data_IF_108159029484
#
_entry.id   IF_108159029484
#
_cell.length_a   1.000
_cell.length_b   1.000
_cell.length_c   1.000
_cell.angle_alpha   90.00
_cell.angle_beta   90.00
_cell.angle_gamma   90.00
#
_symmetry.space_group_name_H-M   'P 1'
#
loop_
_entity.id
_entity.type
_entity.pdbx_description
1 polymer ?
#
# COMPACT_ATOMS: atom_id res chain seq x y z
N UNK A 1 -7.89 5.83 -28.68
CA UNK A 1 -8.66 4.37 -29.30
C UNK A 1 -10.07 4.14 -28.81
N UNK A 2 -10.19 4.56 -27.58
CA UNK A 2 -11.60 4.48 -27.35
C UNK A 2 -13.00 5.53 -27.66
N UNK A 3 -12.79 6.98 -28.02
CA UNK A 3 -12.83 8.18 -28.10
C UNK A 3 -13.60 7.75 -29.99
N UNK A 4 -13.31 6.96 -30.32
CA UNK A 4 -14.17 6.51 -32.16
C UNK A 4 -15.16 5.40 -31.81
N UNK A 5 -15.50 4.83 -30.61
CA UNK A 5 -16.14 3.66 -30.12
C UNK A 5 -17.46 4.67 -29.88
N UNK A 6 -17.19 5.48 -29.27
CA UNK A 6 -18.08 6.75 -28.52
C UNK A 6 -18.54 7.48 -29.88
N UNK A 7 -17.94 8.01 -30.59
CA UNK A 7 -18.43 8.48 -32.05
C UNK A 7 -19.20 7.81 -32.28
N UNK A 8 -19.21 6.45 -32.41
CA UNK A 8 -20.22 5.29 -33.25
C UNK A 8 -21.70 5.28 -32.45
N UNK A 9 -21.47 5.32 -31.26
CA UNK A 9 -23.12 5.66 -30.37
C UNK A 9 -24.32 6.93 -30.81
N UNK A 10 -23.99 7.62 -31.64
CA UNK A 10 -24.17 8.80 -31.88
C UNK A 10 -25.36 8.58 -33.46
N UNK A 11 -24.87 7.32 -33.94
CA UNK A 11 -25.02 6.46 -35.13
C UNK A 11 -26.54 5.45 -34.84
N UNK A 12 -26.30 4.58 -33.39
CA UNK A 12 -26.90 3.41 -32.81
C UNK A 12 -28.77 3.90 -32.71
N UNK A 13 -29.05 3.35 -33.40
CA UNK A 13 -31.11 3.50 -33.29
C UNK A 13 -31.41 2.88 -32.36
N UNK A 14 -32.55 4.10 -31.57
CA UNK A 14 -32.96 4.43 -30.05
C UNK A 14 -33.99 2.38 -29.95
N UNK A 15 -33.87 1.77 -31.06
CA UNK A 15 -34.25 0.28 -30.67
C UNK A 15 -32.86 -0.81 -29.58
N UNK A 16 -31.76 -0.19 -30.22
CA UNK A 16 -30.64 -0.65 -29.65
C UNK A 16 -30.06 0.55 -28.16
N UNK A 17 -31.44 1.40 -27.88
CA UNK A 17 -31.12 1.85 -26.36
C UNK A 17 -30.13 1.26 -25.40
N UNK A 18 -30.75 0.11 -25.06
CA UNK A 18 -30.21 -1.15 -24.27
C UNK A 18 -28.69 -1.16 -24.33
N UNK A 19 -28.45 -1.40 -25.40
CA UNK A 19 -26.79 -1.69 -25.91
C UNK A 19 -26.41 -0.21 -26.20
N UNK A 20 -26.38 0.33 -26.11
CA UNK A 20 -25.91 1.74 -26.35
C UNK A 20 -25.70 2.12 -24.92
N UNK A 21 -26.54 1.95 -24.04
CA UNK A 21 -26.58 2.60 -22.56
C UNK A 21 -25.47 1.37 -21.81
N UNK A 22 -25.55 0.62 -22.01
CA UNK A 22 -24.63 -0.32 -21.85
C UNK A 22 -23.29 -0.48 -22.10
N UNK A 23 -23.11 0.09 -23.23
CA UNK A 23 -21.93 0.66 -23.96
C UNK A 23 -21.18 2.07 -23.42
N UNK A 24 -22.16 2.89 -22.84
CA UNK A 24 -21.99 4.34 -22.28
C UNK A 24 -21.58 3.63 -20.53
N UNK A 25 -21.96 2.80 -20.22
CA UNK A 25 -21.70 2.49 -18.85
C UNK A 25 -20.21 1.92 -18.85
N UNK A 26 -20.08 0.94 -20.35
CA UNK A 26 -18.86 0.15 -20.28
C UNK A 26 -18.07 0.98 -20.47
N UNK A 27 -17.82 2.30 -20.78
CA UNK A 27 -17.06 3.23 -21.26
C UNK A 27 -16.70 4.15 -20.15
N UNK A 28 -17.85 4.61 -19.26
CA UNK A 28 -17.41 4.78 -17.91
C UNK A 28 -16.44 4.47 -16.98
N UNK A 29 -16.73 3.16 -17.07
CA UNK A 29 -16.09 1.88 -16.22
C UNK A 29 -14.25 1.82 -16.61
N UNK A 30 -14.34 1.69 -18.22
CA UNK A 30 -13.15 1.97 -18.50
C UNK A 30 -12.17 2.94 -18.29
N UNK A 31 -12.83 4.05 -18.39
CA UNK A 31 -12.08 5.59 -17.98
C UNK A 31 -11.58 5.82 -16.70
N UNK A 32 -12.61 5.01 -15.57
CA UNK A 32 -12.05 4.83 -14.17
C UNK A 32 -11.20 3.87 -14.06
N UNK A 33 -11.29 2.46 -14.59
CA UNK A 33 -9.80 1.64 -14.54
C UNK A 33 -8.26 2.23 -15.50
N UNK A 34 -8.96 3.27 -16.16
CA UNK A 34 -7.42 3.74 -16.88
C UNK A 34 -6.94 4.76 -16.37
N UNK A 35 -7.74 5.64 -15.15
CA UNK A 35 -7.46 6.35 -14.37
C UNK A 35 -6.46 5.79 -13.36
N UNK A 36 -6.83 5.04 -12.86
CA UNK A 36 -5.95 4.10 -11.88
C UNK A 36 -5.11 3.32 -12.41
N UNK A 37 -4.81 3.02 -13.59
CA UNK A 37 -3.57 2.34 -14.03
C UNK A 37 -3.07 3.61 -14.65
N UNK A 38 -3.24 4.46 -14.81
CA UNK A 38 -2.45 5.59 -14.90
C UNK A 38 -1.85 6.19 -14.07
N UNK A 39 -2.28 6.49 -12.59
CA UNK A 39 -1.65 6.62 -11.42
C UNK A 39 -0.66 5.30 -10.98
N UNK A 40 -1.63 4.33 -11.17
CA UNK A 40 0.01 3.33 -10.67
C UNK A 40 0.79 3.36 -11.60
N UNK A 41 1.00 3.79 -12.68
CA UNK A 41 2.30 3.51 -13.53
C UNK A 41 3.48 5.16 -13.32
N UNK A 42 2.62 5.59 -12.24
CA UNK A 42 3.46 7.14 -12.18
C UNK A 42 4.49 6.43 -11.12
N UNK A 43 5.52 7.17 -11.02
CA UNK A 43 7.01 7.10 -10.57
C UNK A 43 7.01 7.34 -9.28
N UNK A 44 6.04 7.99 -8.43
CA UNK A 44 5.85 8.15 -6.82
C UNK A 44 4.02 7.23 -6.07
N UNK A 45 4.29 6.20 -6.11
CA UNK A 45 3.11 5.71 -5.74
C UNK A 45 3.21 4.86 -4.40
N UNK A 46 3.14 5.06 -3.10
CA UNK A 46 3.20 4.05 -2.36
C UNK A 46 1.96 2.76 -2.13
N UNK A 47 2.70 1.95 -1.51
CA UNK A 47 2.03 0.63 -1.58
C UNK A 47 0.40 1.02 -0.67
N UNK A 48 0.57 1.92 -0.34
CA UNK A 48 -0.72 2.65 0.76
C UNK A 48 -1.61 2.58 -0.38
N UNK A 49 -1.36 4.21 -0.98
CA UNK A 49 -1.95 4.48 -2.05
C UNK A 49 -2.92 3.86 -3.14
N UNK A 50 -1.55 2.22 -3.51
CA UNK A 50 -1.76 1.29 -4.25
C UNK A 50 -3.53 0.77 -3.15
N UNK A 51 -3.30 0.10 -2.15
CA UNK A 51 -4.55 -0.57 -1.82
C UNK A 51 -5.81 0.93 -1.81
N UNK A 52 -5.76 1.89 -1.30
CA UNK A 52 -6.79 3.13 -1.11
C UNK A 52 -7.72 2.81 -2.47
N UNK A 53 -6.66 3.02 -3.79
CA UNK A 53 -7.39 3.02 -5.01
C UNK A 53 -8.16 1.39 -5.21
N UNK A 54 -7.71 0.82 -4.67
CA UNK A 54 -7.84 -1.25 -5.08
C UNK A 54 -9.06 -0.96 -3.99
N UNK A 55 -9.41 -0.50 -2.86
CA UNK A 55 -10.48 -0.69 -1.98
C UNK A 55 -12.08 0.32 -2.88
N UNK A 56 -11.39 1.18 -3.36
CA UNK A 56 -12.11 1.83 -4.21
C UNK A 56 -12.85 1.12 -5.52
N UNK A 57 -12.04 0.85 -6.03
CA UNK A 57 -12.40 0.16 -7.09
C UNK A 57 -13.42 -1.53 -6.49
N UNK A 58 -13.16 -1.93 -5.68
CA UNK A 58 -13.91 -3.06 -4.62
C UNK A 58 -15.06 -2.88 -4.72
N UNK A 59 -15.09 -1.54 -3.85
CA UNK A 59 -16.44 -0.67 -3.08
C UNK A 59 -17.37 -0.53 -4.42
N UNK A 60 -17.20 -0.12 -5.09
CA UNK A 60 -17.76 0.33 -6.90
C UNK A 60 -17.54 -1.48 -7.66
N UNK A 61 -16.90 -2.10 -7.54
CA UNK A 61 -17.10 -3.33 -8.53
C UNK A 61 -16.69 -4.73 -7.64
N UNK A 62 -17.38 -5.08 -6.55
CA UNK A 62 -17.04 -6.25 -5.48
C UNK A 62 -16.78 -7.48 -5.97
N UNK A 63 -16.83 -7.43 -7.60
CA UNK A 63 -16.42 -8.76 -8.21
C UNK A 63 -15.01 -8.95 -8.64
N UNK A 64 -14.09 -7.81 -8.31
CA UNK A 64 -12.67 -7.52 -8.24
C UNK A 64 -12.71 -7.85 -7.08
N UNK A 65 -12.85 -8.27 -5.99
CA UNK A 65 -12.23 -8.14 -4.40
C UNK A 65 -11.44 -9.66 -4.56
N UNK A 66 -11.87 -10.48 -5.51
CA UNK A 66 -10.93 -11.75 -5.41
C UNK A 66 -9.62 -11.43 -6.15
N UNK A 67 -9.55 -10.06 -7.00
CA UNK A 67 -8.02 -9.62 -7.75
C UNK A 67 -7.39 -9.02 -6.92
N UNK A 68 -8.10 -8.15 -6.49
CA UNK A 68 -7.39 -7.08 -5.66
C UNK A 68 -7.41 -6.87 -4.63
N UNK A 69 -8.43 -7.51 -3.82
CA UNK A 69 -8.31 -8.03 -2.53
C UNK A 69 -7.01 -8.03 -1.76
N UNK A 70 -6.60 -7.46 -0.18
CA UNK A 70 -5.49 -7.57 0.29
C UNK A 70 -4.86 -8.73 0.86
N UNK A 71 -6.11 -10.31 0.82
CA UNK A 71 -6.02 -11.69 0.52
C UNK A 71 -5.86 -12.22 -0.66
N UNK A 72 -5.93 -11.38 -1.90
CA UNK A 72 -6.28 -12.06 -3.02
C UNK A 72 -5.19 -13.25 -3.27
N UNK A 73 -5.66 -14.35 -4.13
CA UNK A 73 -4.00 -15.40 -4.83
C UNK A 73 -3.27 -14.55 -5.24
N UNK A 74 -3.12 -13.70 -5.82
CA UNK A 74 -1.81 -12.87 -6.49
C UNK A 74 -0.90 -12.38 -5.42
N UNK A 75 -1.63 -11.95 -3.92
CA UNK A 75 -0.63 -11.60 -2.99
C UNK A 75 0.26 -12.32 -2.46
N UNK A 76 1.45 -12.05 -2.69
CA UNK A 76 2.48 -13.41 -2.25
C UNK A 76 2.68 -13.27 -0.72
N UNK A 77 2.32 -12.16 0.28
CA UNK A 77 2.40 -12.30 1.87
C UNK A 77 1.36 -11.05 2.19
N UNK A 78 0.37 -11.60 2.60
CA UNK A 78 -0.53 -10.67 2.82
C UNK A 78 -0.32 -10.08 4.24
N UNK A 79 0.29 -10.61 4.94
CA UNK A 79 0.31 -10.21 6.64
C UNK A 79 1.95 -9.27 6.11
N UNK A 80 3.08 -9.39 5.23
CA UNK A 80 3.26 -8.19 4.94
C UNK A 80 3.00 -7.36 4.37
N UNK A 81 2.38 -7.35 3.28
CA UNK A 81 1.80 -6.15 2.95
C UNK A 81 0.67 -5.40 3.29
N UNK A 82 0.31 -5.55 4.31
CA UNK A 82 -1.01 -5.51 5.41
C UNK A 82 -0.15 -4.87 6.20
N UNK A 83 1.31 -5.00 6.84
CA UNK A 83 2.16 -4.13 7.78
C UNK A 83 2.71 -3.26 7.05
N UNK A 84 2.76 -3.41 5.96
CA UNK A 84 3.39 -1.93 5.07
C UNK A 84 3.07 -1.21 5.03
N UNK A 85 1.13 -1.61 4.16
CA UNK A 85 0.33 -0.49 4.47
C UNK A 85 -0.32 0.12 5.76
N UNK A 86 0.03 -0.30 6.69
CA UNK A 86 -0.24 0.19 8.11
C UNK A 86 0.42 1.39 8.62
N UNK A 87 1.93 0.56 8.53
CA UNK A 87 3.23 1.44 8.77
C UNK A 87 3.09 2.81 7.78
N UNK A 88 3.07 2.67 6.68
CA UNK A 88 3.08 3.92 5.83
C UNK A 88 2.00 5.28 5.93
N UNK A 89 0.87 4.33 6.48
CA UNK A 89 -0.15 5.35 7.17
C UNK A 89 0.31 6.13 8.52
N UNK A 90 1.61 5.80 8.98
CA UNK A 90 2.13 5.74 10.59
C UNK A 90 1.36 5.45 11.87
N UNK A 91 0.51 4.76 11.51
CA UNK A 91 -0.31 3.83 12.28
C UNK A 91 0.66 2.33 12.56
N UNK A 92 1.75 2.40 13.27
CA UNK A 92 2.30 1.82 13.43
C UNK A 92 2.13 0.69 15.26
N UNK A 93 1.19 1.13 15.66
CA UNK A 93 1.51 0.47 17.07
C UNK A 93 -0.19 -0.14 16.51
N UNK A 94 -0.94 0.02 15.90
CA UNK A 94 -1.88 -1.30 15.31
C UNK A 94 -1.64 -2.55 14.52
N UNK A 95 -0.19 -2.86 14.34
CA UNK A 95 0.14 -3.95 13.90
C UNK A 95 -0.36 -5.16 14.73
N UNK A 96 -0.88 -5.98 13.96
CA UNK A 96 -0.87 -7.26 14.54
C UNK A 96 0.06 -8.26 14.62
N UNK A 97 0.40 -9.45 15.52
CA UNK A 97 1.59 -9.89 16.21
C UNK A 97 1.75 -11.17 14.71
N UNK A 98 0.63 -10.70 13.90
CA UNK A 98 1.36 -11.41 12.57
C UNK A 98 2.30 -11.07 11.78
N UNK A 99 1.62 -9.71 11.38
CA UNK A 99 2.05 -8.63 11.02
C UNK A 99 3.40 -8.03 11.31
N UNK A 100 3.49 -7.93 12.60
CA UNK A 100 5.16 -7.76 12.95
C UNK A 100 6.15 -8.78 13.10
N UNK A 101 5.33 -9.80 12.97
CA UNK A 101 6.63 -10.98 12.91
C UNK A 101 6.96 -11.14 11.22
N UNK A 102 6.06 -10.75 9.79
CA UNK A 102 6.25 -10.70 8.99
C UNK A 102 7.30 -9.26 7.94
N UNK A 103 7.22 -8.35 9.02
CA UNK A 103 7.84 -7.09 8.76
C UNK A 103 9.26 -6.93 9.86
N UNK A 104 9.45 -8.15 10.70
CA UNK A 104 10.81 -8.11 11.94
C UNK A 104 12.05 -7.84 11.12
N UNK A 105 12.27 -8.81 10.09
CA UNK A 105 13.64 -8.18 9.11
C UNK A 105 13.85 -6.90 8.85
N UNK A 106 12.76 -5.76 9.09
CA UNK A 106 12.97 -4.30 8.77
C UNK A 106 13.03 -3.78 10.48
N UNK A 107 12.92 -4.43 11.20
CA UNK A 107 13.14 -3.61 12.94
C UNK A 107 14.82 -2.95 12.35
N UNK A 108 14.65 -1.94 12.60
CA UNK A 108 15.87 -1.29 12.86
C UNK A 108 15.91 -1.03 14.31
N UNK A 109 17.11 -1.86 15.33
CA UNK A 109 17.41 -1.12 16.07
C UNK A 109 18.36 -0.31 16.36
N UNK A 110 17.44 0.91 16.95
CA UNK A 110 18.20 2.16 17.65
C UNK A 110 19.52 1.79 18.34
N UNK A 111 19.21 0.73 18.81
CA UNK A 111 20.65 0.40 19.96
C UNK A 111 21.57 -0.25 19.76
N UNK A 112 22.02 -0.67 18.25
CA UNK A 112 23.47 -1.39 17.70
C UNK A 112 23.72 -0.55 16.60
N UNK A 113 23.97 0.74 16.97
CA UNK A 113 25.44 2.30 16.54
C UNK A 113 25.98 2.39 17.91
N UNK A 114 26.63 1.71 18.92
CA UNK A 114 27.51 2.05 19.75
C UNK A 114 28.61 0.85 18.98
N UNK A 115 29.62 0.99 18.86
CA UNK A 115 30.81 0.56 18.61
C UNK A 115 31.37 -0.24 19.75
N UNK A 116 31.89 -0.98 19.28
CA UNK A 116 32.71 -2.58 20.16
C UNK A 116 33.65 -1.42 21.06
N UNK A 117 33.89 -0.59 22.16
CA UNK A 117 34.68 -0.20 23.02
C UNK A 117 34.37 -0.75 24.79
N UNK A 118 35.73 -1.04 24.82
CA UNK A 118 35.68 -1.29 26.50
C UNK A 118 35.23 -1.22 27.60
N UNK A 119 34.89 -1.61 28.67
CA UNK A 119 34.55 -1.20 29.65
C UNK A 119 35.30 -0.83 30.44
N UNK A 120 34.97 0.75 30.19
CA UNK A 120 35.23 2.04 31.61
C UNK A 120 33.83 1.97 32.68
N UNK A 121 34.03 2.43 33.62
CA UNK A 121 33.24 2.44 34.69
C UNK A 121 32.28 3.37 34.75
N UNK A 122 30.80 2.95 34.14
CA UNK A 122 29.97 4.16 34.15
C UNK A 122 29.29 3.82 35.77
N UNK A 123 29.38 5.61 35.51
CA UNK A 123 29.09 6.19 36.77
C UNK A 123 27.48 6.20 37.31
N UNK A 124 27.04 6.60 38.27
CA UNK A 124 25.56 6.20 39.07
C UNK A 124 24.95 7.49 38.13
N UNK A 125 25.23 8.24 37.59
CA UNK A 125 24.32 9.60 36.71
C UNK A 125 23.92 8.74 35.35
N UNK A 126 24.85 7.51 34.74
CA UNK A 126 24.38 7.11 33.55
C UNK A 126 23.66 6.21 33.75
N UNK A 127 23.80 5.19 34.93
CA UNK A 127 22.66 4.21 34.95
C UNK A 127 21.33 4.83 35.52
N UNK A 128 21.51 6.52 35.81
CA UNK A 128 19.91 7.03 35.95
C UNK A 128 19.02 7.34 34.72
N UNK A 129 20.34 8.11 34.05
CA UNK A 129 19.29 8.34 32.30
C UNK A 129 19.10 7.23 31.68
N UNK A 130 19.83 6.21 31.66
CA UNK A 130 19.17 4.67 31.02
C UNK A 130 17.66 4.17 31.34
N UNK A 131 17.74 4.48 32.33
CA UNK A 131 16.40 4.24 33.27
C UNK A 131 15.13 5.17 32.91
N UNK A 132 15.91 6.51 32.42
CA UNK A 132 14.43 7.25 31.99
C UNK A 132 13.77 6.38 30.63
N UNK A 133 12.25 6.62 30.76
CA UNK A 133 11.86 5.78 29.64
C UNK A 133 11.92 7.30 28.58
N UNK A 134 13.02 7.11 27.66
CA UNK A 134 13.01 8.15 26.32
C UNK A 134 11.79 6.99 25.35
N UNK A 135 10.26 7.73 25.67
CA UNK A 135 9.41 8.02 24.43
C UNK A 135 10.39 7.76 23.09
N UNK A 136 10.90 6.83 23.22
CA UNK A 136 11.43 7.01 21.55
C UNK A 136 10.84 6.42 20.84
N UNK A 137 9.99 7.78 20.05
CA UNK A 137 9.57 7.34 18.92
C UNK A 137 10.51 7.27 17.50
N UNK A 138 11.08 6.45 17.69
CA UNK A 138 12.23 6.47 17.12
C UNK A 138 11.90 5.37 15.67
N UNK A 139 10.93 5.94 14.72
CA UNK A 139 10.07 5.33 13.60
C UNK A 139 11.18 3.78 13.44
N UNK A 140 10.25 2.16 14.09
CA UNK A 140 11.09 1.22 14.22
C UNK A 140 11.66 1.00 12.67
N UNK A 141 10.96 1.44 12.13
CA UNK A 141 10.35 0.29 10.50
C UNK A 141 10.59 1.61 9.26
N UNK A 142 11.97 2.37 8.95
CA UNK A 142 11.78 3.25 8.40
C UNK A 142 12.22 2.62 6.86
N UNK A 143 12.61 1.74 7.18
CA UNK A 143 13.18 1.17 5.61
C UNK A 143 11.84 0.65 5.03
N UNK A 144 10.47 0.34 5.09
CA UNK A 144 9.62 0.01 4.76
C UNK A 144 8.80 1.44 3.97
N UNK A 145 8.72 2.87 4.76
CA UNK A 145 8.58 3.85 3.65
C UNK A 145 9.16 3.80 2.24
N UNK A 146 10.20 2.87 1.91
CA UNK A 146 10.97 3.25 0.59
C UNK A 146 10.67 1.91 0.02
N UNK A 147 10.12 0.87 0.00
CA UNK A 147 9.14 -0.24 -0.62
C UNK A 147 8.26 0.17 -1.56
N UNK A 148 8.68 0.24 -2.59
CA UNK A 148 7.63 0.81 -3.82
C UNK A 148 6.71 -0.64 -3.69
N UNK A 149 5.30 -0.24 -4.14
CA UNK A 149 4.51 -0.95 -4.67
C UNK A 149 4.50 -2.29 -6.10
N UNK A 150 4.69 -3.31 -5.28
CA UNK A 150 5.31 -4.17 -6.24
C UNK A 150 4.51 -4.33 -7.50
N UNK A 151 5.42 -3.50 -8.33
CA UNK A 151 5.52 -3.86 -9.65
C UNK A 151 6.45 -4.60 -10.02
N UNK A 152 6.17 -5.98 -10.69
CA UNK A 152 7.17 -7.21 -11.13
C UNK A 152 8.48 -6.28 -11.63
N UNK A 153 9.47 -6.06 -11.36
CA UNK A 153 10.92 -6.00 -12.08
C UNK A 153 10.84 -7.42 -13.07
N UNK A 154 10.79 -7.34 -14.28
CA UNK A 154 11.04 -8.65 -15.20
C UNK A 154 12.29 -8.67 -15.71
#
# INVERSE_FOLDING_TARGET
>A
MLDRYVRLLEFIDPKDDARAQKLKGLLEDLKQFESVSKRLQSESVSLWEVRVMFDALITEKPALKQYLGPRADIVASPDFESACVTIQQDNQHALSRQEKMAVRPFVVNTSSCTNEGEPEEQGTAERVLKRAPVTSGDKLYKLINVIPPTSMSS
#
